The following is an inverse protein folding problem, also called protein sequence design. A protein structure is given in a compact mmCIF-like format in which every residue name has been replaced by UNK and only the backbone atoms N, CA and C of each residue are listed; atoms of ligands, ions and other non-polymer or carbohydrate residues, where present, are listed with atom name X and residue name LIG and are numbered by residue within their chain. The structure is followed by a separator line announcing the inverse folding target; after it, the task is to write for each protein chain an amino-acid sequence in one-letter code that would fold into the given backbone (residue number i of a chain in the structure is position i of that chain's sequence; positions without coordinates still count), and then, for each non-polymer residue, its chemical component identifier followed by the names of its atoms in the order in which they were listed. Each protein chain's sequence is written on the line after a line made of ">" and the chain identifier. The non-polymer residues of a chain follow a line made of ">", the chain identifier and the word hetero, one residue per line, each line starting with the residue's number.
data_IF_239550053763
#
_entry.id   IF_239550053763
#
_cell.length_a   1.000
_cell.length_b   1.000
_cell.length_c   1.000
_cell.angle_alpha   90.00
_cell.angle_beta   90.00
_cell.angle_gamma   90.00
#
_symmetry.space_group_name_H-M   'P 1'
#
loop_
_entity.id
_entity.type
_entity.pdbx_description
1 polymer ?
#
# COMPACT_ATOMS: atom_id res chain seq x y z
N UNK A 1 22.38 49.30 -77.86
CA UNK A 1 22.93 48.96 -76.12
C UNK A 1 21.87 49.25 -75.29
N UNK A 2 21.38 47.87 -75.02
CA UNK A 2 20.96 47.78 -73.60
C UNK A 2 19.42 48.86 -72.84
N UNK A 3 18.36 48.13 -73.26
CA UNK A 3 17.39 47.98 -72.19
C UNK A 3 16.92 47.81 -70.88
N UNK A 4 16.56 48.95 -69.80
CA UNK A 4 17.02 48.12 -68.48
C UNK A 4 15.10 48.90 -68.07
N UNK A 5 14.01 48.19 -68.13
CA UNK A 5 12.92 48.13 -67.14
C UNK A 5 12.86 48.12 -65.95
N UNK A 6 12.17 49.18 -64.77
CA UNK A 6 12.56 49.25 -63.67
C UNK A 6 10.78 48.07 -63.39
N UNK A 7 11.01 46.71 -62.92
CA UNK A 7 10.05 46.32 -62.30
C UNK A 7 9.73 45.78 -60.69
N UNK A 8 9.03 46.94 -60.19
CA UNK A 8 8.70 47.41 -58.66
C UNK A 8 8.03 45.64 -58.31
N UNK A 9 9.14 44.80 -57.57
CA UNK A 9 8.23 43.54 -56.84
C UNK A 9 7.82 44.21 -55.59
N UNK A 10 6.60 44.00 -55.19
CA UNK A 10 6.01 44.08 -53.75
C UNK A 10 6.36 42.72 -53.22
N UNK A 11 6.60 43.02 -52.38
CA UNK A 11 7.19 41.63 -51.34
C UNK A 11 5.38 41.96 -50.24
N UNK A 12 4.81 41.14 -50.45
CA UNK A 12 3.58 40.65 -49.21
C UNK A 12 4.34 40.02 -48.17
N UNK A 13 4.03 40.72 -47.00
CA UNK A 13 4.77 39.93 -45.97
C UNK A 13 3.60 39.68 -44.97
N UNK A 14 3.96 38.31 -45.47
CA UNK A 14 2.48 37.27 -44.83
C UNK A 14 3.06 36.75 -43.46
N UNK A 15 2.47 37.86 -42.39
CA UNK A 15 2.69 37.04 -40.81
C UNK A 15 2.37 36.04 -40.43
N UNK A 16 3.06 35.15 -40.22
CA UNK A 16 2.19 33.77 -39.83
C UNK A 16 2.92 33.88 -38.46
N UNK A 17 1.45 34.26 -37.44
CA UNK A 17 1.58 33.73 -36.21
C UNK A 17 0.66 32.51 -35.61
N UNK A 18 2.01 31.65 -35.95
CA UNK A 18 1.79 30.65 -34.80
C UNK A 18 2.36 30.31 -33.12
N UNK A 19 0.81 30.78 -32.99
CA UNK A 19 0.39 30.91 -31.11
C UNK A 19 0.88 28.77 -30.72
N UNK A 20 2.08 29.23 -30.28
CA UNK A 20 2.40 27.65 -29.78
C UNK A 20 1.90 27.91 -28.33
N UNK A 21 0.43 27.39 -28.31
CA UNK A 21 0.10 27.26 -26.86
C UNK A 21 0.86 26.30 -26.27
N UNK A 22 1.78 26.27 -25.28
CA UNK A 22 2.36 26.00 -24.37
C UNK A 22 1.60 25.67 -22.87
N UNK A 23 0.92 24.25 -22.96
CA UNK A 23 0.29 23.78 -22.40
C UNK A 23 0.60 23.35 -21.08
N UNK A 24 1.33 24.21 -20.07
CA UNK A 24 1.61 24.07 -18.99
C UNK A 24 1.00 22.75 -18.47
N UNK A 25 1.23 21.82 -18.33
CA UNK A 25 1.05 20.55 -17.35
C UNK A 25 1.47 20.87 -16.13
N UNK A 26 0.56 21.94 -15.16
CA UNK A 26 0.76 21.25 -13.96
C UNK A 26 0.72 20.50 -13.69
N UNK A 27 1.30 19.66 -12.88
CA UNK A 27 1.19 18.42 -11.60
C UNK A 27 0.51 19.17 -10.85
N UNK A 28 -0.56 19.28 -10.37
CA UNK A 28 -1.16 19.31 -8.59
C UNK A 28 -0.28 18.41 -8.06
N UNK A 29 0.47 18.82 -6.86
CA UNK A 29 0.92 18.09 -5.99
C UNK A 29 -0.84 17.72 -5.06
N UNK A 30 -0.67 16.58 -5.04
CA UNK A 30 -1.93 16.44 -4.43
C UNK A 30 -1.70 16.19 -2.69
N UNK A 31 -2.33 17.04 -1.84
CA UNK A 31 -1.97 16.65 -0.51
C UNK A 31 -1.30 15.53 0.15
N UNK A 32 -0.72 15.82 1.29
CA UNK A 32 -0.51 14.27 2.18
C UNK A 32 -1.72 14.05 2.37
N UNK A 33 -1.61 12.79 2.67
CA UNK A 33 -2.55 12.14 3.61
C UNK A 33 -2.82 12.29 4.77
N UNK A 34 -3.71 12.38 5.39
CA UNK A 34 -4.31 12.64 6.53
C UNK A 34 -4.44 11.52 7.05
N UNK A 35 -3.63 10.88 8.19
CA UNK A 35 -4.54 10.03 9.17
C UNK A 35 -5.41 9.42 9.53
N UNK A 36 -5.70 10.60 10.35
CA UNK A 36 -7.45 10.92 11.20
C UNK A 36 -7.57 10.37 12.20
N UNK A 37 -6.09 9.55 12.68
CA UNK A 37 -6.25 8.84 13.85
C UNK A 37 -4.73 9.11 14.56
N UNK A 38 -4.51 9.89 15.75
CA UNK A 38 -3.40 10.00 16.30
C UNK A 38 -2.57 8.94 16.84
N UNK A 39 -2.92 8.18 16.45
CA UNK A 39 -2.44 6.89 17.15
C UNK A 39 -1.14 6.07 15.64
N UNK A 40 -1.59 6.66 14.33
CA UNK A 40 -0.81 6.32 13.12
C UNK A 40 -0.12 7.35 12.89
N UNK A 41 0.55 6.91 11.80
CA UNK A 41 1.36 7.76 10.60
C UNK A 41 0.63 7.52 9.32
N UNK A 42 0.17 8.79 8.39
CA UNK A 42 -0.47 8.63 7.07
C UNK A 42 1.10 8.37 6.12
N UNK A 43 0.67 7.50 4.75
CA UNK A 43 1.83 7.56 4.16
C UNK A 43 1.17 7.45 2.55
N UNK A 44 1.64 7.78 1.50
CA UNK A 44 1.28 7.96 0.16
C UNK A 44 2.01 6.84 -0.42
N UNK A 45 1.30 6.21 -1.40
CA UNK A 45 1.70 4.84 -2.38
C UNK A 45 0.83 3.75 -1.70
N UNK A 46 1.51 2.53 -2.49
CA UNK A 46 1.15 1.73 -2.24
C UNK A 46 1.92 0.64 -1.27
N UNK A 47 1.56 -0.08 -0.51
CA UNK A 47 2.02 -1.11 0.03
C UNK A 47 1.47 -2.71 0.50
N UNK A 48 1.47 -3.85 0.17
CA UNK A 48 1.22 -4.41 0.39
C UNK A 48 1.92 -5.98 0.41
N UNK A 49 0.76 -6.61 1.14
CA UNK A 49 1.58 -8.21 1.71
C UNK A 49 2.46 -9.17 0.42
N UNK A 50 4.08 -9.20 0.05
CA UNK A 50 4.33 -10.45 -0.62
C UNK A 50 5.12 -9.60 -1.79
N UNK A 51 4.55 -8.08 -1.97
CA UNK A 51 5.53 -6.93 -2.73
C UNK A 51 7.12 -7.48 -2.44
N UNK A 52 7.78 -7.10 -3.56
CA UNK A 52 9.17 -7.22 -3.74
C UNK A 52 9.99 -6.98 -2.47
N UNK A 53 10.54 -7.51 -1.23
CA UNK A 53 11.19 -6.25 -0.59
C UNK A 53 10.08 -6.65 1.03
N UNK A 54 9.76 -6.92 2.43
CA UNK A 54 9.69 -6.64 3.33
C UNK A 54 8.98 -5.55 3.49
N UNK A 55 7.87 -5.45 3.42
CA UNK A 55 6.66 -4.25 4.06
C UNK A 55 7.41 -3.42 5.51
N UNK A 56 7.51 -4.15 6.05
CA UNK A 56 7.55 -4.36 7.42
C UNK A 56 9.08 -3.66 7.85
N UNK A 57 10.14 -4.47 7.50
CA UNK A 57 11.42 -3.56 7.02
C UNK A 57 11.34 -2.31 6.32
N UNK A 58 10.41 -1.93 4.94
CA UNK A 58 10.42 -1.01 4.26
C UNK A 58 10.02 0.42 5.31
N UNK A 59 9.01 0.48 5.97
CA UNK A 59 8.35 1.02 7.28
C UNK A 59 9.05 0.98 8.48
N UNK A 60 10.72 0.03 8.54
CA UNK A 60 11.16 0.21 9.88
C UNK A 60 10.88 -0.29 11.02
N UNK A 61 9.71 -1.20 10.70
CA UNK A 61 9.18 -2.15 11.71
C UNK A 61 9.42 -3.15 11.90
N UNK A 62 9.86 -3.87 13.27
CA UNK A 62 10.44 -5.29 13.20
C UNK A 62 9.63 -6.17 13.51
N UNK A 63 10.33 -7.24 12.79
CA UNK A 63 9.23 -8.62 12.21
C UNK A 63 9.15 -8.78 10.53
N UNK A 64 8.33 -9.82 10.36
CA UNK A 64 8.05 -9.99 9.02
C UNK A 64 6.28 -9.62 8.60
N UNK A 65 5.83 -9.42 7.65
CA UNK A 65 4.65 -9.31 7.35
C UNK A 65 4.14 -10.50 7.34
N UNK A 66 2.75 -10.57 8.28
CA UNK A 66 1.98 -11.26 7.98
C UNK A 66 0.12 -11.28 8.14
N UNK A 67 -0.37 -12.12 8.26
CA UNK A 67 -2.13 -11.76 8.36
C UNK A 67 -2.62 -12.32 9.81
N UNK A 68 -3.28 -11.82 10.30
CA UNK A 68 -3.76 -11.94 11.54
C UNK A 68 -4.92 -12.99 11.63
N UNK A 69 -5.10 -14.37 12.53
CA UNK A 69 -5.71 -15.33 12.32
C UNK A 69 -7.01 -14.75 12.04
N UNK A 70 -8.43 -15.76 11.96
CA UNK A 70 -9.51 -15.69 11.83
C UNK A 70 -10.21 -15.60 13.14
N UNK A 71 -11.26 -15.09 13.69
CA UNK A 71 -11.65 -15.02 14.83
C UNK A 71 -11.14 -13.83 16.33
N UNK A 72 -9.52 -13.62 15.72
CA UNK A 72 -9.03 -12.69 16.62
C UNK A 72 -8.53 -11.09 16.11
N UNK A 73 -9.76 -10.74 14.96
CA UNK A 73 -9.93 -9.18 14.29
C UNK A 73 -11.37 -9.75 13.87
N UNK A 74 -11.95 -8.12 13.94
CA UNK A 74 -13.06 -8.13 12.93
C UNK A 74 -12.60 -6.87 11.70
N UNK A 75 -14.13 -6.60 10.64
CA UNK A 75 -13.47 -5.45 10.58
C UNK A 75 -15.43 -5.17 9.27
N UNK A 76 -15.35 -4.08 9.19
CA UNK A 76 -16.74 -4.07 8.88
C UNK A 76 -16.23 -3.01 7.44
N UNK A 77 -15.56 -3.22 6.57
CA UNK A 77 -14.77 -2.34 5.58
C UNK A 77 -13.79 -1.16 5.87
N UNK A 78 -14.75 -0.40 6.75
CA UNK A 78 -14.04 1.00 6.85
C UNK A 78 -13.07 0.87 8.13
N UNK A 79 -13.26 -0.02 8.96
CA UNK A 79 -12.72 -0.07 10.34
C UNK A 79 -12.33 -1.67 10.45
N UNK A 80 -11.21 -1.64 11.17
CA UNK A 80 -10.78 -3.22 11.78
C UNK A 80 -10.11 -3.02 13.18
N UNK A 81 -10.91 -4.14 13.96
CA UNK A 81 -10.31 -4.40 15.55
C UNK A 81 -9.73 -5.48 15.89
N UNK A 82 -8.37 -5.55 16.10
CA UNK A 82 -7.71 -6.12 17.03
C UNK A 82 -8.26 -6.65 17.84
N UNK A 83 -8.48 -7.93 18.36
CA UNK A 83 -9.30 -8.34 20.12
C UNK A 83 -8.17 -9.45 20.61
N UNK A 84 -7.64 -10.38 19.75
CA UNK A 84 -6.80 -11.34 19.65
C UNK A 84 -5.18 -11.11 19.48
N UNK A 85 -4.12 -11.99 19.92
CA UNK A 85 -2.69 -11.72 20.23
C UNK A 85 -2.74 -12.55 18.52
N UNK A 86 -1.67 -12.87 18.23
CA UNK A 86 -0.93 -13.64 16.94
C UNK A 86 -0.61 -14.50 17.09
N UNK A 87 -0.44 -16.24 17.22
CA UNK A 87 0.05 -16.95 17.50
C UNK A 87 1.63 -17.19 17.10
N UNK A 88 2.38 -16.61 16.66
CA UNK A 88 3.30 -16.70 16.32
C UNK A 88 4.64 -15.88 17.04
N UNK A 89 4.15 -14.74 17.44
CA UNK A 89 4.55 -13.88 17.52
C UNK A 89 3.95 -12.14 18.26
N UNK A 90 4.83 -11.56 18.78
CA UNK A 90 4.31 -10.25 18.63
C UNK A 90 4.03 -9.30 17.55
N UNK A 91 2.58 -8.46 17.56
CA UNK A 91 2.50 -7.55 16.79
C UNK A 91 3.66 -6.24 17.02
N UNK A 92 3.93 -6.03 15.78
CA UNK A 92 5.06 -4.87 15.78
C UNK A 92 4.63 -3.66 15.44
N UNK A 93 3.63 -4.16 14.91
CA UNK A 93 2.64 -2.63 13.90
C UNK A 93 1.39 -3.69 13.09
N UNK A 94 0.36 -2.20 12.93
CA UNK A 94 -0.61 -2.52 11.34
C UNK A 94 -0.65 -1.73 10.80
N UNK A 95 -0.71 -2.31 9.50
CA UNK A 95 -0.63 -1.63 7.98
C UNK A 95 -2.11 -1.40 7.53
N UNK A 96 -3.11 -0.35 7.54
CA UNK A 96 -4.40 -0.27 7.10
C UNK A 96 -4.43 0.70 5.63
N UNK A 97 -5.34 0.02 4.43
CA UNK A 97 -4.36 0.44 3.37
C UNK A 97 -5.90 1.29 2.54
N UNK A 98 -5.96 2.06 1.77
CA UNK A 98 -7.24 2.83 1.37
C UNK A 98 -7.24 3.74 0.75
N UNK A 99 -7.53 3.64 -0.70
CA UNK A 99 -7.06 4.47 -1.59
C UNK A 99 -5.76 4.57 -2.17
N UNK A 100 -4.90 5.47 -1.89
CA UNK A 100 -4.04 5.78 -2.79
C UNK A 100 -2.89 5.59 -1.80
N UNK A 101 -3.14 5.37 -0.31
CA UNK A 101 -2.72 5.66 0.88
C UNK A 101 -2.64 4.73 1.75
N UNK A 102 -1.88 4.85 2.78
CA UNK A 102 -1.98 3.76 3.93
C UNK A 102 -1.72 4.33 5.49
N UNK A 103 -2.10 3.93 6.63
CA UNK A 103 -1.53 4.32 7.90
C UNK A 103 -0.60 3.27 8.37
N UNK A 104 -0.33 3.35 8.86
CA UNK A 104 0.86 2.78 10.02
C UNK A 104 0.52 2.90 11.49
N UNK A 105 0.36 1.80 12.03
CA UNK A 105 0.10 1.61 13.49
C UNK A 105 1.29 1.11 13.68
N UNK A 106 1.62 1.82 15.07
CA UNK A 106 3.45 0.95 15.58
C UNK A 106 2.25 0.59 16.90
N UNK A 107 2.70 -0.96 17.44
CA UNK A 107 1.92 -1.53 18.59
C UNK A 107 2.39 -0.58 19.70
N UNK A 108 3.45 0.10 19.74
CA UNK A 108 4.02 0.52 20.66
C UNK A 108 3.13 2.14 20.75
N UNK A 109 2.50 2.63 20.07
CA UNK A 109 1.28 3.86 20.27
C UNK A 109 0.20 3.07 20.47
N UNK A 110 -0.17 1.96 20.23
CA UNK A 110 -1.77 1.51 20.37
C UNK A 110 -1.78 1.11 21.88
N UNK A 111 -0.58 0.40 22.68
CA UNK A 111 -0.76 -0.29 23.46
C UNK A 111 -1.24 -1.08 23.91
N UNK A 112 -2.09 -1.87 25.15
CA UNK A 112 -2.24 -3.29 25.25
C UNK A 112 -4.10 -3.82 24.29
N UNK A 113 -3.87 -4.79 23.87
CA UNK A 113 -5.03 -5.24 23.00
C UNK A 113 -6.86 -5.05 24.16
N UNK A 114 -7.59 -4.94 23.50
CA UNK A 114 -7.72 -4.36 22.38
C UNK A 114 -7.66 -3.20 21.14
N UNK A 115 -7.18 -3.55 20.27
CA UNK A 115 -6.78 -2.30 19.59
C UNK A 115 -7.60 -2.10 18.43
N UNK A 116 -8.86 -0.98 18.88
CA UNK A 116 -10.18 -0.84 17.82
C UNK A 116 -10.34 0.28 17.14
N UNK A 117 -10.95 0.62 16.17
CA UNK A 117 -11.61 1.41 14.89
C UNK A 117 -9.56 1.58 14.13
N UNK A 118 -9.08 1.19 14.22
CA UNK A 118 -8.13 0.89 13.02
C UNK A 118 -8.39 1.12 11.74
N UNK A 119 -8.30 2.20 11.04
CA UNK A 119 -8.42 2.95 9.55
C UNK A 119 -7.41 3.45 8.75
N UNK A 120 -7.82 3.42 7.41
CA UNK A 120 -6.88 3.80 6.64
C UNK A 120 -7.12 5.11 6.92
N UNK A 121 -5.91 6.43 5.87
CA UNK A 121 -6.41 7.35 5.90
C UNK A 121 -7.46 8.26 5.34
N UNK A 122 -7.63 9.50 5.80
CA UNK A 122 -9.16 9.84 5.53
C UNK A 122 -9.38 10.47 4.05
N UNK A 123 -10.20 10.00 3.39
CA UNK A 123 -10.18 10.52 1.69
C UNK A 123 -10.00 11.87 1.45
N UNK A 124 -10.72 12.36 0.31
CA UNK A 124 -9.60 13.54 -0.65
C UNK A 124 -11.11 14.57 0.25
N UNK A 125 -12.33 14.34 0.60
CA UNK A 125 -12.68 14.99 1.72
C UNK A 125 -12.25 15.27 2.55
N UNK A 126 -11.56 14.56 3.25
CA UNK A 126 -10.70 15.22 4.73
C UNK A 126 -11.00 14.80 6.23
N UNK A 127 -12.86 14.41 5.70
CA UNK A 127 -14.03 13.68 6.83
C UNK A 127 -13.86 12.52 7.15
N UNK A 128 -13.52 11.19 6.70
CA UNK A 128 -13.58 10.41 6.73
C UNK A 128 -12.68 9.45 5.99
N UNK A 129 -12.44 8.30 6.98
CA UNK A 129 -11.37 7.36 6.35
C UNK A 129 -11.96 6.55 5.23
N UNK A 130 -11.15 6.33 3.91
CA UNK A 130 -10.68 5.76 3.14
C UNK A 130 -11.50 3.97 3.24
N UNK A 131 -12.38 3.53 2.11
CA UNK A 131 -12.79 2.35 2.18
C UNK A 131 -10.93 1.38 2.35
N UNK A 132 -11.34 -0.07 3.60
CA UNK A 132 -9.79 -0.18 3.59
C UNK A 132 -9.76 -1.40 2.01
N UNK A 133 -8.93 -1.00 1.27
CA UNK A 133 -8.58 -1.91 0.58
C UNK A 133 -7.99 -3.58 0.96
N UNK A 134 -6.66 -2.99 1.63
CA UNK A 134 -5.96 -4.11 2.19
C UNK A 134 -5.24 -4.02 3.46
N UNK A 135 -4.92 -4.95 4.18
CA UNK A 135 -4.06 -4.63 5.73
C UNK A 135 -3.48 -5.88 6.16
N UNK A 136 -2.80 -5.65 6.97
CA UNK A 136 -1.76 -6.85 7.38
C UNK A 136 -1.10 -6.35 8.25
N UNK A 137 -0.32 -7.18 9.56
CA UNK A 137 0.42 -6.97 10.17
C UNK A 137 1.95 -7.32 10.08
N UNK A 138 2.82 -6.40 11.34
CA UNK A 138 4.17 -6.95 11.11
C UNK A 138 4.28 -7.83 12.48
N UNK A 139 4.85 -8.93 12.38
CA UNK A 139 5.04 -9.95 13.46
C UNK A 139 6.86 -10.25 13.93
N UNK A 140 6.77 -9.75 15.07
CA UNK A 140 8.26 -10.35 15.13
C UNK A 140 7.65 -12.01 15.69
N UNK A 141 8.60 -12.75 15.37
CA UNK A 141 8.65 -14.15 15.98
C UNK A 141 9.64 -14.39 16.62
N UNK A 142 9.24 -14.85 17.96
CA UNK A 142 10.57 -15.21 18.26
C UNK A 142 11.23 -16.32 18.21
N UNK A 143 12.92 -16.35 17.83
CA UNK A 143 13.76 -17.09 17.12
C UNK A 143 14.54 -18.14 18.54
N UNK A 144 13.77 -19.34 18.27
CA UNK A 144 14.17 -20.19 19.45
C UNK A 144 15.98 -20.58 19.18
N UNK A 145 16.53 -19.87 20.10
CA UNK A 145 17.77 -19.85 20.11
C UNK A 145 18.02 -21.28 21.39
N UNK A 146 18.22 -22.27 20.03
CA UNK A 146 18.41 -23.89 20.47
C UNK A 146 19.84 -23.58 21.18
N UNK A 147 20.08 -23.57 22.68
CA UNK A 147 21.31 -23.48 23.17
C UNK A 147 21.59 -24.97 23.33
N UNK A 148 22.40 -25.86 22.56
CA UNK A 148 22.88 -26.87 22.72
C UNK A 148 23.99 -27.05 23.38
N UNK A 149 23.81 -27.22 24.90
CA UNK A 149 24.80 -27.69 25.76
C UNK A 149 25.23 -28.64 25.66
N UNK A 150 26.67 -28.28 25.33
CA UNK A 150 28.01 -29.33 25.10
C UNK A 150 28.27 -30.03 27.05
N UNK A 151 27.80 -31.16 26.77
CA UNK A 151 28.38 -31.76 28.24
C UNK A 151 29.34 -31.63 27.97
N UNK A 152 30.63 -31.42 28.25
CA UNK A 152 31.89 -32.03 28.34
C UNK A 152 31.68 -33.50 29.28
N UNK A 153 31.98 -34.69 28.50
CA UNK A 153 32.04 -35.63 29.03
C UNK A 153 33.92 -35.49 30.00
N UNK A 154 34.10 -35.59 30.82
CA UNK A 154 36.01 -35.37 31.32
C UNK A 154 36.01 -36.83 31.81
N UNK A 155 36.60 -37.24 31.01
CA UNK A 155 37.13 -39.10 30.86
C UNK A 155 38.95 -38.79 31.30
N UNK A 156 39.26 -39.34 32.28
CA UNK A 156 41.06 -39.22 32.99
C UNK A 156 41.83 -39.57 31.66
N UNK A 157 42.23 -38.89 31.46
CA UNK A 157 43.47 -39.37 30.01
C UNK A 157 43.36 -38.58 28.71
N UNK A 158 44.61 -38.10 28.79
CA UNK A 158 44.82 -37.36 27.44
C UNK A 158 44.70 -35.70 26.96
N UNK A 159 45.11 -34.46 27.43
CA UNK A 159 44.31 -33.85 26.98
C UNK A 159 44.61 -32.80 25.71
N UNK A 160 43.72 -32.51 24.53
CA UNK A 160 43.68 -32.49 23.07
C UNK A 160 42.49 -31.35 23.60
N UNK A 161 43.59 -30.32 23.18
CA UNK A 161 42.39 -29.13 23.08
C UNK A 161 42.39 -28.71 22.00
N UNK A 162 40.74 -28.68 21.04
CA UNK A 162 40.66 -27.92 19.61
C UNK A 162 40.17 -26.35 19.90
N UNK A 163 40.77 -25.77 19.43
CA UNK A 163 39.91 -24.27 19.75
C UNK A 163 38.50 -24.02 19.20
N UNK A 164 37.60 -24.07 19.76
CA UNK A 164 35.96 -23.57 19.28
C UNK A 164 36.22 -21.87 19.14
N UNK A 165 35.94 -21.78 18.37
CA UNK A 165 35.23 -20.48 17.76
C UNK A 165 33.96 -20.04 18.08
N UNK A 166 34.08 -18.90 19.40
CA UNK A 166 33.07 -18.32 20.38
C UNK A 166 32.95 -17.10 19.62
N UNK A 167 31.64 -17.00 18.61
CA UNK A 167 30.89 -15.89 18.00
C UNK A 167 30.01 -15.04 19.48
N UNK A 168 30.50 -14.57 20.22
CA UNK A 168 30.05 -13.58 20.97
C UNK A 168 28.65 -12.33 20.45
N UNK A 169 27.67 -12.30 20.28
CA UNK A 169 26.54 -11.50 20.17
C UNK A 169 26.14 -10.42 21.36
N UNK A 170 26.26 -9.37 21.72
CA UNK A 170 26.10 -8.65 22.73
C UNK A 170 24.66 -9.23 23.19
N UNK A 171 24.43 -9.83 24.13
CA UNK A 171 23.09 -10.36 24.97
C UNK A 171 22.30 -9.22 25.10
N UNK A 172 20.75 -8.97 25.43
CA UNK A 172 20.44 -8.23 25.75
C UNK A 172 19.75 -8.58 27.13
N UNK A 173 19.91 -7.30 28.42
CA UNK A 173 19.64 -7.81 29.64
C UNK A 173 18.22 -7.99 30.38
N UNK A 174 17.39 -9.32 30.49
CA UNK A 174 16.36 -9.18 30.95
C UNK A 174 16.35 -9.74 31.69
N UNK A 175 15.40 -8.41 32.60
CA UNK A 175 15.50 -8.68 34.34
C UNK A 175 14.19 -9.05 34.70
N UNK A 176 13.83 -10.76 34.91
CA UNK A 176 13.13 -11.21 35.65
C UNK A 176 12.15 -10.61 36.91
N UNK A 177 10.99 -10.10 36.48
CA UNK A 177 10.18 -9.74 37.75
C UNK A 177 9.49 -10.88 38.15
N UNK A 178 9.14 -11.47 39.87
CA UNK A 178 9.09 -12.09 40.16
C UNK A 178 7.38 -12.25 40.60
N UNK A 179 6.42 -12.79 40.07
CA UNK A 179 4.76 -13.69 40.09
C UNK A 179 4.08 -12.57 40.39
N UNK A 180 3.03 -13.24 39.58
CA UNK A 180 1.41 -13.17 39.82
C UNK A 180 0.46 -14.17 39.97
N UNK A 181 -0.05 -14.59 40.84
CA UNK A 181 -1.06 -15.55 41.43
C UNK A 181 -2.46 -15.66 40.39
N UNK A 182 -2.19 -17.01 40.03
CA UNK A 182 -3.79 -17.56 39.06
C UNK A 182 -4.88 -16.96 40.08
N UNK A 183 -5.88 -16.56 39.37
CA UNK A 183 -7.48 -16.57 39.86
C UNK A 183 -8.50 -17.28 39.36
N UNK A 184 -9.06 -18.77 39.78
CA UNK A 184 -10.26 -19.04 38.48
C UNK A 184 -11.31 -18.42 38.72
N UNK A 185 -11.98 -18.34 37.29
CA UNK A 185 -12.88 -18.06 36.75
C UNK A 185 -14.17 -18.58 36.90
N UNK A 186 -15.59 -18.24 37.03
CA UNK A 186 -16.62 -19.38 36.67
C UNK A 186 -17.48 -19.22 35.31
N UNK A 187 -18.08 -20.53 35.29
CA UNK A 187 -18.23 -21.42 34.06
C UNK A 187 -18.37 -20.21 32.87
N UNK A 188 -18.81 -20.72 31.72
CA UNK A 188 -19.22 -20.30 30.14
C UNK A 188 -20.40 -20.74 30.21
N UNK A 189 -21.57 -19.77 29.98
CA UNK A 189 -22.63 -19.87 29.58
C UNK A 189 -22.68 -20.01 27.92
N UNK A 190 -23.19 -21.43 27.31
CA UNK A 190 -23.12 -21.76 25.22
C UNK A 190 -24.43 -20.83 24.77
N UNK A 191 -24.53 -19.94 23.91
CA UNK A 191 -25.45 -19.38 23.20
C UNK A 191 -25.29 -19.96 21.86
N UNK A 192 -26.29 -20.98 21.18
CA UNK A 192 -26.86 -21.26 20.13
C UNK A 192 -27.23 -19.98 19.56
N UNK A 193 -26.74 -19.63 18.53
CA UNK A 193 -27.15 -18.66 17.71
C UNK A 193 -27.44 -19.50 15.84
N UNK A 194 -28.78 -19.39 15.45
CA UNK A 194 -29.21 -20.05 14.12
C UNK A 194 -29.19 -19.10 13.33
N UNK A 195 -28.63 -20.50 12.05
CA UNK A 195 -28.21 -20.28 10.92
C UNK A 195 -29.37 -19.37 10.28
N UNK A 196 -29.31 -18.17 9.40
CA UNK A 196 -29.87 -17.85 8.33
C UNK A 196 -29.90 -18.84 7.22
N UNK A 197 -31.14 -18.49 6.56
CA UNK A 197 -31.56 -19.53 5.46
C UNK A 197 -30.93 -19.28 4.05
N UNK A 198 -29.81 -20.03 3.25
CA UNK A 198 -29.59 -19.63 1.90
C UNK A 198 -30.70 -18.39 0.79
N UNK A 199 -29.96 -17.72 0.50
CA UNK A 199 -30.63 -16.75 -0.42
C UNK A 199 -31.08 -17.43 -1.96
N UNK A 200 -31.77 -17.57 -2.52
CA UNK A 200 -31.80 -18.35 -3.94
C UNK A 200 -30.95 -17.14 -4.83
N UNK A 201 -30.68 -18.18 -5.52
CA UNK A 201 -29.69 -18.36 -6.92
C UNK A 201 -30.61 -17.69 -7.87
N UNK A 202 -30.44 -16.13 -8.57
CA UNK A 202 -31.19 -15.71 -9.69
C UNK A 202 -29.98 -15.49 -10.82
N UNK A 203 -30.01 -16.01 -11.73
CA UNK A 203 -29.66 -16.12 -13.34
C UNK A 203 -29.47 -14.43 -13.83
N UNK A 204 -28.58 -14.26 -14.21
CA UNK A 204 -28.65 -13.39 -15.99
C UNK A 204 -27.36 -12.52 -15.48
N UNK A 205 -26.68 -12.77 -16.26
CA UNK A 205 -24.99 -12.64 -17.41
C UNK A 205 -24.59 -11.27 -16.95
N UNK A 206 -23.72 -10.94 -15.67
CA UNK A 206 -23.35 -10.05 -14.67
C UNK A 206 -22.18 -10.43 -14.89
N UNK A 207 -21.39 -9.88 -16.49
CA UNK A 207 -19.87 -9.46 -16.58
C UNK A 207 -19.04 -8.44 -15.18
N UNK A 208 -18.61 -8.85 -14.60
CA UNK A 208 -17.64 -8.48 -13.46
C UNK A 208 -17.33 -6.65 -13.67
N UNK A 209 -18.23 -5.90 -12.96
CA UNK A 209 -17.90 -4.30 -13.26
C UNK A 209 -16.49 -3.88 -12.42
N UNK A 210 -15.68 -4.39 -12.82
CA UNK A 210 -15.01 -3.40 -12.55
C UNK A 210 -15.28 -1.92 -13.05
N UNK A 211 -14.73 -1.05 -12.04
CA UNK A 211 -15.27 0.22 -12.03
C UNK A 211 -14.56 1.06 -12.58
N UNK A 212 -14.08 1.11 -13.89
CA UNK A 212 -13.64 1.74 -14.41
C UNK A 212 -14.08 2.30 -15.40
N UNK A 213 -14.09 4.19 -15.25
CA UNK A 213 -15.07 4.62 -16.15
C UNK A 213 -14.68 5.30 -17.01
N UNK A 214 -14.04 4.27 -18.18
CA UNK A 214 -13.91 4.73 -19.46
C UNK A 214 -14.62 5.81 -20.22
N UNK A 215 -15.35 6.32 -20.18
CA UNK A 215 -16.26 7.15 -20.74
C UNK A 215 -14.69 8.25 -21.44
N UNK A 216 -14.07 8.59 -20.05
CA UNK A 216 -13.08 9.46 -20.14
C UNK A 216 -11.94 9.33 -21.65
N UNK A 217 -11.40 8.15 -21.43
CA UNK A 217 -10.54 7.57 -22.37
C UNK A 217 -11.73 7.20 -23.88
N UNK A 218 -12.79 6.88 -24.11
CA UNK A 218 -13.73 7.05 -25.06
C UNK A 218 -13.75 8.30 -25.46
N UNK A 219 -14.16 9.22 -25.09
CA UNK A 219 -13.93 10.70 -25.19
C UNK A 219 -12.76 11.31 -25.57
N UNK A 220 -11.76 11.16 -25.26
CA UNK A 220 -10.52 12.02 -25.38
C UNK A 220 -9.56 10.91 -26.81
N UNK A 221 -10.06 9.57 -26.77
CA UNK A 221 -9.70 8.68 -27.77
C UNK A 221 -10.52 9.03 -29.10
N UNK A 222 -11.74 9.02 -29.02
CA UNK A 222 -11.97 9.63 -30.38
C UNK A 222 -11.47 11.40 -30.93
N UNK A 223 -11.86 12.10 -29.65
CA UNK A 223 -11.34 13.42 -30.17
C UNK A 223 -9.65 12.99 -30.77
N UNK A 224 -8.77 12.39 -30.29
CA UNK A 224 -7.34 12.49 -30.90
C UNK A 224 -7.71 12.07 -32.49
N UNK A 225 -8.66 11.05 -32.64
CA UNK A 225 -8.90 10.35 -33.79
C UNK A 225 -9.58 11.28 -35.19
N UNK A 226 -10.35 12.26 -34.79
CA UNK A 226 -11.28 13.07 -35.11
C UNK A 226 -9.63 14.38 -36.10
N UNK A 227 -9.15 14.94 -34.46
CA UNK A 227 -7.48 16.08 -35.34
C UNK A 227 -6.75 14.64 -36.16
N UNK A 228 -6.56 13.54 -35.70
CA UNK A 228 -5.66 13.38 -36.96
C UNK A 228 -5.94 13.14 -38.38
N UNK A 229 -7.84 12.64 -38.97
CA UNK A 229 -8.06 12.41 -39.73
C UNK A 229 -8.25 14.34 -40.15
N UNK A 230 -8.33 14.74 -39.25
CA UNK A 230 -8.65 16.33 -40.01
C UNK A 230 -7.39 16.66 -40.64
N UNK A 231 -5.94 16.61 -39.84
CA UNK A 231 -4.53 16.64 -40.22
C UNK A 231 -4.24 16.58 -41.59
N UNK A 232 -4.87 15.30 -41.79
CA UNK A 232 -4.64 14.45 -43.09
C UNK A 232 -5.22 15.11 -44.02
N UNK A 233 -6.51 15.25 -44.09
CA UNK A 233 -7.16 15.93 -45.17
C UNK A 233 -6.56 17.55 -45.22
N UNK A 234 -6.43 18.00 -44.12
CA UNK A 234 -6.00 19.43 -44.81
C UNK A 234 -4.01 19.04 -45.59
N UNK A 235 -3.81 18.49 -45.17
CA UNK A 235 -2.17 18.21 -46.15
C UNK A 235 -2.18 17.89 -47.46
N UNK A 236 -3.58 16.99 -47.94
CA UNK A 236 -3.80 16.23 -48.84
C UNK A 236 -4.65 17.78 -49.86
N UNK A 237 -5.54 18.50 -49.12
CA UNK A 237 -5.92 19.58 -50.19
C UNK A 237 -5.06 20.61 -50.01
N UNK A 238 -3.84 20.98 -49.07
CA UNK A 238 -2.31 21.81 -49.35
C UNK A 238 -1.85 21.27 -50.54
N UNK A 239 -1.54 20.07 -50.85
CA UNK A 239 -0.51 19.13 -52.03
C UNK A 239 -1.50 19.91 -52.89
N UNK A 240 -3.00 19.53 -53.03
CA UNK A 240 -3.37 19.62 -54.39
C UNK A 240 -3.25 21.34 -54.60
N UNK A 241 -3.59 22.31 -53.78
CA UNK A 241 -3.54 24.42 -54.22
C UNK A 241 -2.44 24.35 -54.47
N UNK A 242 -0.77 23.14 -54.29
CA UNK A 242 0.34 23.59 -54.66
C UNK A 242 0.47 22.68 -56.25
N UNK A 243 -0.48 22.42 -56.75
CA UNK A 243 -0.34 21.99 -58.37
C UNK A 243 -1.20 22.71 -59.25
#
# INVERSE_FOLDING_TARGET
>A
MRTASRTLFGKALLLAMVAVGVLASGASAQPPPESGDPRATAHAGNIDIGQPGDACDELGLPGNESVMPEGTYTSDGTFIDITGAHPDGVVTGVIVKGGPAYNVYPAGNLGALPWLDLHSPLNESGKKPAEISHWFVCVDVPTTTTTTTTTTTTVPGTTTTVPGTTTTTPGVTTTTVPGTTTTTGPAATTTTTKKPAPAVVGSDDELAATGVNNLWLLIGGSALVLAGVGALLASKLRNRLRR
#
